data_IF_542399787462
#
_entry.id   IF_542399787462
#
_cell.length_a   1.000
_cell.length_b   1.000
_cell.length_c   1.000
_cell.angle_alpha   90.00
_cell.angle_beta   90.00
_cell.angle_gamma   90.00
#
_symmetry.space_group_name_H-M   'P 1'
#
loop_
_entity.id
_entity.type
_entity.pdbx_description
1 polymer ?
#
# COMPACT_ATOMS: atom_id res chain seq x y z
N UNK A 1 -1.01 3.61 17.74
CA UNK A 1 -0.70 1.85 17.14
C UNK A 1 -0.73 1.49 15.92
N UNK A 2 -0.06 1.08 15.12
CA UNK A 2 -0.60 0.39 13.60
C UNK A 2 -1.21 -0.91 13.94
N UNK A 3 -2.42 -0.39 13.24
CA UNK A 3 -3.43 -1.85 13.06
C UNK A 3 -3.04 -2.39 11.27
N UNK A 4 -2.15 -3.89 11.37
CA UNK A 4 -1.79 -4.60 10.26
C UNK A 4 -2.75 -5.72 10.17
N UNK A 5 -3.17 -5.55 9.01
CA UNK A 5 -4.12 -6.55 8.22
C UNK A 5 -3.98 -7.47 7.53
N UNK A 6 -4.31 -8.79 7.24
CA UNK A 6 -3.24 -9.51 6.04
C UNK A 6 -4.43 -10.23 5.56
N UNK A 7 -4.47 -10.59 4.34
CA UNK A 7 -4.77 -11.87 3.68
C UNK A 7 -3.78 -13.05 3.11
N UNK A 8 -3.56 -14.23 2.77
CA UNK A 8 -3.26 -14.48 2.71
C UNK A 8 -2.28 -16.08 3.44
N UNK A 9 -2.11 -15.02 4.99
CA UNK A 9 -1.38 -15.89 5.96
C UNK A 9 -2.18 -14.95 7.06
N UNK A 10 -1.43 -15.28 7.93
CA UNK A 10 -1.48 -14.58 9.48
C UNK A 10 -0.13 -14.42 10.47
N UNK A 11 -0.13 -13.75 11.06
CA UNK A 11 0.98 -13.66 12.25
C UNK A 11 0.56 -13.34 13.57
N UNK A 12 1.18 -13.12 14.40
CA UNK A 12 0.54 -12.71 15.89
C UNK A 12 1.05 -11.44 15.70
N UNK A 13 -0.09 -11.40 16.50
CA UNK A 13 -0.79 -9.46 16.14
C UNK A 13 -1.43 -8.51 15.09
N UNK A 14 -1.59 -9.51 13.79
CA UNK A 14 -2.06 -9.00 12.59
C UNK A 14 -3.64 -9.47 12.82
N UNK A 15 -4.44 -8.68 12.06
CA UNK A 15 -5.96 -9.28 11.43
C UNK A 15 -5.88 -9.40 10.64
N UNK A 16 -7.29 -10.60 10.11
CA UNK A 16 -7.41 -10.58 9.09
C UNK A 16 -8.44 -9.84 8.43
N UNK A 17 -7.80 -9.46 6.68
CA UNK A 17 -8.21 -8.66 6.16
C UNK A 17 -9.48 -8.43 5.91
N UNK A 18 -10.65 -8.80 6.37
CA UNK A 18 -12.01 -9.30 6.44
C UNK A 18 -12.43 -8.54 7.71
N UNK A 19 -11.63 -8.48 8.72
CA UNK A 19 -12.36 -7.76 9.69
C UNK A 19 -11.80 -6.26 9.69
N UNK A 20 -11.02 -5.93 8.44
CA UNK A 20 -10.89 -4.08 8.48
C UNK A 20 -12.53 -3.65 8.34
N UNK A 21 -13.05 -2.60 8.85
CA UNK A 21 -14.13 -2.27 8.21
C UNK A 21 -14.09 -1.51 6.95
N UNK A 22 -15.16 -1.54 6.75
CA UNK A 22 -15.51 -0.53 5.35
C UNK A 22 -15.34 0.74 5.10
N UNK A 23 -15.92 1.58 7.06
CA UNK A 23 -16.08 2.69 6.91
C UNK A 23 -15.35 3.11 8.35
N UNK A 24 -14.75 4.31 8.65
CA UNK A 24 -13.83 4.43 9.71
C UNK A 24 -13.83 6.19 9.89
N UNK A 25 -14.54 5.92 10.84
CA UNK A 25 -14.37 7.73 11.50
C UNK A 25 -13.34 8.24 12.53
N UNK A 26 -12.48 9.23 12.30
CA UNK A 26 -11.30 9.66 12.61
C UNK A 26 -11.96 11.04 13.65
N UNK A 27 -11.84 11.51 15.27
CA UNK A 27 -12.26 12.20 15.86
C UNK A 27 -11.03 13.50 15.63
N UNK A 28 -11.32 14.72 16.77
CA UNK A 28 -10.41 15.79 16.63
C UNK A 28 -9.22 15.03 17.55
N UNK A 29 -7.78 15.19 17.04
CA UNK A 29 -6.80 14.95 17.67
C UNK A 29 -6.54 13.42 17.41
N UNK A 30 -7.43 12.35 16.38
CA UNK A 30 -7.08 11.27 16.49
C UNK A 30 -5.94 11.27 15.70
N UNK A 31 -4.99 10.20 15.89
CA UNK A 31 -3.92 9.42 15.17
C UNK A 31 -4.71 8.15 14.61
N UNK A 32 -4.79 7.16 13.35
CA UNK A 32 -4.96 6.24 12.96
C UNK A 32 -3.83 5.76 12.03
N UNK A 33 -2.86 4.70 12.26
CA UNK A 33 -2.41 4.11 11.40
C UNK A 33 -2.53 2.47 11.07
N UNK A 34 -2.91 2.10 9.38
CA UNK A 34 -3.58 1.03 8.99
C UNK A 34 -2.57 0.51 7.89
N UNK A 35 -1.90 -0.82 8.30
CA UNK A 35 -1.26 -1.56 7.10
C UNK A 35 -2.04 -2.76 6.57
N UNK A 36 -2.10 -2.88 5.32
CA UNK A 36 -3.18 -3.68 4.51
C UNK A 36 -2.20 -4.84 3.58
N UNK A 37 -2.10 -5.71 4.11
CA UNK A 37 -1.28 -6.99 3.26
C UNK A 37 -2.06 -7.72 2.38
N UNK A 38 -1.97 -8.58 1.25
CA UNK A 38 -2.14 -9.25 0.14
C UNK A 38 -1.07 -9.94 -0.30
N UNK A 39 -1.08 -11.01 0.53
CA UNK A 39 0.13 -12.12 -0.14
C UNK A 39 -0.33 -13.43 -1.01
N UNK A 40 0.36 -13.66 -1.62
CA UNK A 40 0.00 -14.93 -3.11
C UNK A 40 -1.07 -15.82 -2.75
N UNK A 41 -1.73 -16.06 -3.62
CA UNK A 41 -2.83 -17.02 -3.46
C UNK A 41 -4.06 -16.97 -2.51
N UNK A 42 -4.06 -14.86 -2.34
CA UNK A 42 -5.26 -14.39 -2.33
C UNK A 42 -6.06 -13.52 -2.98
N UNK A 43 -7.26 -13.85 -3.51
CA UNK A 43 -7.63 -12.34 -3.95
C UNK A 43 -8.62 -11.47 -3.08
N UNK A 44 -8.54 -10.29 -2.84
CA UNK A 44 -9.17 -9.28 -2.25
C UNK A 44 -9.65 -8.23 -2.58
N UNK A 45 -10.95 -8.03 -2.43
CA UNK A 45 -11.59 -6.68 -2.56
C UNK A 45 -11.71 -5.55 -1.18
N UNK A 46 -10.87 -4.33 -1.20
CA UNK A 46 -10.69 -4.25 0.20
C UNK A 46 -11.29 -2.30 -0.21
N UNK A 47 -12.70 -2.45 -0.11
CA UNK A 47 -13.49 -0.89 -0.06
C UNK A 47 -13.42 -0.08 1.49
N UNK A 48 -12.58 1.43 1.47
CA UNK A 48 -12.36 1.81 2.69
C UNK A 48 -12.28 2.65 2.35
N UNK A 49 -13.98 3.19 3.37
CA UNK A 49 -13.48 4.96 3.48
C UNK A 49 -13.16 5.27 4.85
N UNK A 50 -12.35 6.86 4.82
CA UNK A 50 -11.95 7.51 5.87
C UNK A 50 -12.56 8.79 6.11
N UNK A 51 -13.34 8.84 6.69
CA UNK A 51 -13.98 10.33 7.16
C UNK A 51 -13.24 10.94 8.39
N UNK A 52 -12.34 11.86 7.98
CA UNK A 52 -11.33 12.67 8.91
C UNK A 52 -12.39 14.22 9.43
N UNK A 53 -13.12 13.89 10.45
CA UNK A 53 -14.53 14.74 10.76
C UNK A 53 -13.64 15.56 11.85
N UNK A 54 -13.06 15.36 12.51
CA UNK A 54 -12.11 16.57 13.29
C UNK A 54 -10.96 16.84 13.21
N UNK A 55 -10.52 18.08 13.94
CA UNK A 55 -9.60 19.06 13.03
C UNK A 55 -8.51 18.39 14.39
N UNK A 56 -7.37 18.44 13.57
CA UNK A 56 -5.92 18.20 13.87
C UNK A 56 -5.79 16.80 13.76
N UNK A 57 -6.73 15.81 13.18
CA UNK A 57 -6.34 14.47 13.08
C UNK A 57 -5.56 13.78 12.01
N UNK A 58 -4.92 12.65 12.15
CA UNK A 58 -4.06 12.37 11.17
C UNK A 58 -4.49 11.05 11.04
N UNK A 59 -3.96 10.82 9.47
CA UNK A 59 -4.35 9.23 8.77
C UNK A 59 -3.23 8.64 7.90
N UNK A 60 -2.48 6.94 8.45
CA UNK A 60 -1.73 6.88 7.52
C UNK A 60 -2.20 5.61 7.47
N UNK A 61 -2.43 5.34 5.96
CA UNK A 61 -3.26 3.95 5.05
C UNK A 61 -1.47 3.65 4.42
N UNK A 62 -1.29 2.69 4.69
CA UNK A 62 -0.51 2.17 3.83
C UNK A 62 -0.84 0.42 3.71
N UNK A 63 -0.39 0.14 2.35
CA UNK A 63 -0.89 -1.07 1.84
C UNK A 63 0.40 -2.16 0.83
N UNK A 64 0.78 -3.51 0.82
CA UNK A 64 1.24 -4.02 -0.50
C UNK A 64 0.07 -4.68 -0.62
N UNK A 65 0.55 -5.31 -2.03
CA UNK A 65 -0.05 -6.77 -2.83
C UNK A 65 1.31 -7.54 -3.37
N UNK A 66 0.64 -8.78 -3.13
CA UNK A 66 1.78 -9.66 -4.07
C UNK A 66 1.52 -10.79 -4.28
N UNK A 67 1.15 -10.28 -6.04
CA UNK A 67 0.54 -11.50 -7.23
C UNK A 67 1.32 -12.19 -7.75
N UNK A 68 1.28 -13.28 -7.74
CA UNK A 68 2.03 -14.56 -8.65
C UNK A 68 1.35 -15.56 -9.33
N UNK A 69 0.37 -15.60 -9.91
CA UNK A 69 -0.69 -16.57 -10.46
C UNK A 69 -2.06 -15.65 -11.24
N UNK A 70 -3.38 -15.84 -10.82
CA UNK A 70 -4.33 -15.35 -11.06
C UNK A 70 -5.37 -14.81 -10.56
N UNK A 71 -4.38 -13.97 -9.47
CA UNK A 71 -5.35 -13.41 -7.77
C UNK A 71 -5.75 -12.30 -8.66
N UNK A 72 -6.70 -11.87 -7.33
CA UNK A 72 -7.58 -10.51 -8.12
C UNK A 72 -7.61 -9.52 -7.05
N UNK A 73 -6.76 -8.61 -7.13
CA UNK A 73 -6.77 -7.54 -5.76
C UNK A 73 -6.82 -6.39 -6.33
N UNK A 74 -7.97 -6.11 -5.39
CA UNK A 74 -8.67 -4.26 -5.60
C UNK A 74 -8.65 -3.43 -4.62
N UNK A 75 -7.56 -2.52 -4.18
CA UNK A 75 -7.75 -1.39 -3.30
C UNK A 75 -8.83 -0.25 -3.61
N UNK A 76 -9.89 -0.09 -3.04
CA UNK A 76 -10.69 0.85 -3.56
C UNK A 76 -10.80 2.16 -2.03
N UNK A 77 -9.80 2.95 -2.00
CA UNK A 77 -9.87 4.13 -1.01
C UNK A 77 -10.45 5.36 -0.99
N UNK A 78 -11.31 5.58 -0.13
CA UNK A 78 -12.06 7.37 -0.29
C UNK A 78 -11.46 7.61 1.02
N UNK A 79 -11.13 8.92 0.49
CA UNK A 79 -10.39 9.87 2.37
C UNK A 79 -10.89 11.26 2.33
N UNK A 80 -12.06 11.53 2.92
CA UNK A 80 -12.15 12.63 3.07
C UNK A 80 -11.93 13.63 4.24
N UNK A 81 -11.60 14.84 4.06
CA UNK A 81 -10.91 15.63 4.97
C UNK A 81 -12.04 16.77 5.39
N UNK A 82 -13.21 16.40 6.16
CA UNK A 82 -14.35 16.97 6.95
C UNK A 82 -13.64 17.83 7.58
N UNK A 83 -12.92 18.00 8.40
CA UNK A 83 -12.41 19.56 9.66
C UNK A 83 -10.52 19.78 9.00
N UNK A 84 -10.32 21.04 9.22
CA UNK A 84 -9.28 21.73 9.06
C UNK A 84 -8.15 20.98 9.83
N UNK A 85 -6.85 21.59 9.47
CA UNK A 85 -5.67 21.16 9.96
C UNK A 85 -5.34 19.37 9.95
N UNK A 86 -5.89 18.53 9.18
CA UNK A 86 -5.70 17.49 9.18
C UNK A 86 -4.87 16.75 8.07
N UNK A 87 -4.37 15.95 8.58
CA UNK A 87 -3.19 14.88 7.76
C UNK A 87 -3.47 13.50 7.21
N UNK A 88 -3.14 13.42 6.02
CA UNK A 88 -3.57 11.97 5.90
C UNK A 88 -2.07 11.47 4.47
N UNK A 89 -1.88 10.57 4.69
CA UNK A 89 -0.50 9.87 3.62
C UNK A 89 -0.92 8.63 3.71
N UNK A 90 -0.84 8.46 2.70
CA UNK A 90 -1.25 6.90 1.44
C UNK A 90 -0.46 6.59 0.79
N UNK A 91 0.54 5.01 1.63
CA UNK A 91 1.54 4.57 0.54
C UNK A 91 0.93 3.13 0.13
N UNK A 92 0.98 3.04 -1.52
CA UNK A 92 0.98 1.68 -1.62
C UNK A 92 1.50 0.60 -2.68
N UNK A 93 2.14 -0.51 -2.16
CA UNK A 93 3.24 -1.00 -3.48
C UNK A 93 3.03 -1.93 -3.84
N UNK A 94 2.56 -2.54 -4.92
CA UNK A 94 2.30 -3.48 -5.72
C UNK A 94 3.38 -4.31 -6.62
N UNK A 95 2.98 -5.77 -6.53
CA UNK A 95 4.03 -6.78 -7.19
C UNK A 95 2.79 -7.42 -7.78
N UNK A 96 2.79 -7.81 -9.33
CA UNK A 96 1.50 -8.19 -10.05
C UNK A 96 2.66 -9.19 -11.07
N UNK A 97 2.04 -10.84 -11.42
CA UNK A 97 2.82 -11.61 -11.95
C UNK A 97 1.72 -12.73 -12.45
N UNK A 98 2.54 -13.51 -13.38
CA UNK A 98 1.61 -14.22 -13.98
C UNK A 98 0.72 -13.94 -14.58
N UNK A 99 -1.13 -14.47 -14.02
CA UNK A 99 -2.03 -13.67 -15.35
C UNK A 99 -2.89 -12.54 -14.16
N UNK A 100 -2.71 -12.32 -13.02
CA UNK A 100 -2.91 -11.45 -12.18
C UNK A 100 -3.54 -10.17 -12.68
N UNK A 101 -4.34 -9.76 -12.05
CA UNK A 101 -5.01 -8.07 -11.94
C UNK A 101 -4.99 -7.58 -10.49
N UNK A 102 -4.87 -6.43 -10.72
CA UNK A 102 -4.30 -5.82 -9.70
C UNK A 102 -5.36 -4.41 -9.70
N UNK A 103 -5.95 -3.47 -9.22
CA UNK A 103 -6.59 -2.74 -9.05
C UNK A 103 -6.45 -1.62 -8.29
N UNK A 104 -5.62 -0.69 -7.95
CA UNK A 104 -5.57 1.00 -6.69
C UNK A 104 -6.69 2.25 -7.50
N UNK A 105 -7.83 2.14 -6.61
CA UNK A 105 -8.55 3.57 -6.75
C UNK A 105 -8.37 4.19 -5.48
N UNK A 106 -7.41 5.19 -5.54
CA UNK A 106 -7.47 6.11 -4.63
C UNK A 106 -7.90 7.56 -4.76
N UNK A 107 -9.11 7.73 -4.12
CA UNK A 107 -9.70 8.93 -4.09
C UNK A 107 -9.54 10.17 -3.00
N UNK A 108 -9.08 10.99 -2.53
CA UNK A 108 -8.96 12.34 -1.49
C UNK A 108 -9.93 13.26 -1.81
N UNK A 109 -10.90 13.62 -1.04
CA UNK A 109 -11.90 14.61 -1.32
C UNK A 109 -11.47 15.94 -0.14
N UNK A 110 -11.43 16.90 -0.50
CA UNK A 110 -11.23 18.04 0.87
C UNK A 110 -12.27 18.79 0.69
N UNK A 111 -12.78 19.19 1.59
CA UNK A 111 -14.04 19.90 1.81
C UNK A 111 -14.07 21.27 1.47
N UNK A 112 -14.37 22.17 0.97
CA UNK A 112 -14.04 23.78 0.72
C UNK A 112 -14.45 24.70 2.27
N UNK A 113 -14.77 24.14 3.76
CA UNK A 113 -14.33 25.23 4.56
C UNK A 113 -12.91 24.05 5.44
N UNK A 114 -12.45 22.85 4.92
CA UNK A 114 -11.02 22.38 5.50
C UNK A 114 -10.33 22.65 4.86
N UNK A 115 -9.82 23.71 5.53
CA UNK A 115 -8.18 24.19 5.48
C UNK A 115 -7.11 23.89 6.17
N UNK A 116 -6.21 23.78 5.88
CA UNK A 116 -4.65 23.73 6.46
C UNK A 116 -4.53 22.25 6.64
N UNK A 117 -4.86 21.71 5.47
CA UNK A 117 -4.91 20.04 5.08
C UNK A 117 -3.51 19.90 4.17
N UNK A 118 -2.96 18.78 4.69
CA UNK A 118 -2.01 17.93 3.97
C UNK A 118 -3.00 16.21 3.77
N UNK A 119 -2.48 16.19 2.36
CA UNK A 119 -2.72 14.80 1.87
C UNK A 119 -2.29 14.53 0.70
N UNK A 120 -1.06 13.15 0.83
CA UNK A 120 -0.39 12.87 0.12
C UNK A 120 -0.91 11.49 -0.24
N UNK A 121 -0.48 10.77 -1.62
CA UNK A 121 -0.93 9.18 -2.08
C UNK A 121 0.18 8.90 -2.69
N UNK A 122 0.58 7.99 -2.71
CA UNK A 122 1.76 7.39 -3.26
C UNK A 122 1.26 5.79 -4.09
N UNK A 123 1.22 5.59 -5.17
CA UNK A 123 1.10 3.91 -5.35
C UNK A 123 1.85 3.58 -6.39
N UNK A 124 3.07 2.77 -6.23
CA UNK A 124 4.02 2.00 -6.98
C UNK A 124 3.97 0.97 -7.33
N UNK A 125 4.42 0.31 -8.53
CA UNK A 125 3.95 -1.20 -8.71
C UNK A 125 4.65 -2.07 -10.09
N UNK A 126 4.70 -3.11 -10.18
CA UNK A 126 6.07 -4.03 -10.32
C UNK A 126 5.35 -5.09 -11.13
N UNK A 127 5.24 -4.86 -12.41
CA UNK A 127 4.61 -6.00 -13.22
C UNK A 127 6.09 -6.89 -13.53
N UNK A 128 5.86 -8.27 -13.33
CA UNK A 128 6.23 -9.04 -13.17
C UNK A 128 6.23 -10.48 -14.90
N UNK A 129 5.27 -10.09 -15.37
CA UNK A 129 5.06 -11.20 -16.73
C UNK A 129 3.82 -10.12 -17.77
N UNK A 130 4.10 -10.03 -18.62
CA UNK A 130 3.38 -9.52 -19.45
C UNK A 130 1.73 -10.02 -19.56
N UNK A 131 0.91 -11.10 -18.71
CA UNK A 131 0.27 -11.18 -18.74
C UNK A 131 -0.13 -10.72 -17.75
N UNK A 132 0.43 -10.04 -16.66
CA UNK A 132 -0.48 -9.43 -15.56
C UNK A 132 -0.88 -8.08 -16.14
N UNK A 133 -2.16 -7.24 -15.15
CA UNK A 133 -2.54 -6.29 -15.45
C UNK A 133 -2.19 -5.21 -13.98
N UNK A 134 -2.00 -4.05 -14.10
CA UNK A 134 -2.72 -2.89 -13.38
C UNK A 134 -3.22 -1.93 -13.59
N UNK A 135 -4.14 -1.71 -12.79
CA UNK A 135 -4.88 -0.11 -12.76
C UNK A 135 -4.58 0.50 -12.41
N UNK A 136 -4.11 1.69 -11.95
CA UNK A 136 -4.01 2.82 -10.96
C UNK A 136 -5.16 4.05 -11.46
N UNK A 137 -5.79 4.50 -10.38
CA UNK A 137 -6.54 5.60 -10.36
C UNK A 137 -6.56 6.33 -9.04
N UNK A 138 -5.58 7.26 -8.90
CA UNK A 138 -5.17 8.59 -7.91
C UNK A 138 -6.00 9.24 -8.20
N UNK A 139 -6.99 9.90 -7.58
CA UNK A 139 -8.00 11.29 -7.79
C UNK A 139 -8.03 12.44 -6.43
N UNK A 140 -7.69 13.58 -6.81
CA UNK A 140 -7.63 14.60 -6.18
C UNK A 140 -9.15 15.40 -6.28
N UNK A 141 -9.95 15.82 -5.16
CA UNK A 141 -11.20 16.37 -5.39
C UNK A 141 -11.11 18.03 -4.59
N UNK A 142 -10.05 18.64 -4.23
CA UNK A 142 -10.02 19.83 -4.02
C UNK A 142 -11.08 21.10 -4.14
N UNK A 143 -11.61 21.37 -3.01
CA UNK A 143 -12.37 22.40 -3.01
C UNK A 143 -12.19 23.23 -1.83
N UNK A 144 -11.08 23.42 -1.16
CA UNK A 144 -10.23 24.12 -0.22
C UNK A 144 -8.81 25.30 -0.93
N UNK A 145 -8.73 26.17 -0.28
CA UNK A 145 -7.70 26.81 -0.74
C UNK A 145 -6.16 26.91 -0.49
N UNK A 146 -5.94 26.83 1.24
CA UNK A 146 -4.93 26.37 1.85
C UNK A 146 -4.74 25.21 1.93
N UNK A 147 -4.15 24.09 1.29
CA UNK A 147 -4.26 22.79 1.22
C UNK A 147 -2.48 22.41 0.70
N UNK A 148 -2.02 21.48 1.15
CA UNK A 148 -1.09 20.79 0.36
C UNK A 148 -1.12 19.58 0.37
N UNK A 149 -1.41 19.33 -1.03
CA UNK A 149 -1.97 18.06 -1.39
C UNK A 149 -1.57 17.25 -3.36
N UNK A 150 -0.76 16.00 -2.91
CA UNK A 150 -0.48 15.98 -4.05
C UNK A 150 -1.13 13.86 -4.00
N UNK A 151 -0.60 13.77 -5.63
CA UNK A 151 -0.63 12.15 -5.68
C UNK A 151 0.63 11.43 -6.58
N UNK A 152 1.06 10.47 -6.55
CA UNK A 152 2.04 10.06 -7.40
C UNK A 152 1.50 8.14 -8.01
N UNK A 153 1.72 8.44 -9.38
CA UNK A 153 1.46 6.48 -9.33
C UNK A 153 2.34 6.18 -10.54
N UNK A 154 3.50 5.02 -10.30
CA UNK A 154 4.09 4.41 -10.85
C UNK A 154 3.62 2.79 -11.58
N UNK A 155 3.87 2.58 -12.49
CA UNK A 155 4.50 0.98 -12.88
C UNK A 155 5.36 0.65 -13.82
N UNK A 156 5.65 -0.30 -13.46
CA UNK A 156 6.76 -0.66 -13.85
C UNK A 156 7.86 -1.63 -14.40
N UNK A 157 9.24 -2.29 -14.41
CA UNK A 157 9.48 -3.87 -13.98
C UNK A 157 10.52 -3.55 -13.46
N UNK A 158 11.06 -4.48 -13.10
CA UNK A 158 12.52 -4.92 -12.54
C UNK A 158 13.70 -4.08 -12.78
N UNK A 159 14.39 -3.52 -12.23
CA UNK A 159 15.16 -2.57 -12.84
C UNK A 159 16.68 -3.61 -13.62
N UNK A 160 16.79 -3.86 -15.06
CA UNK A 160 18.27 -4.62 -15.66
C UNK A 160 18.92 -3.69 -15.05
N UNK A 161 19.51 -2.68 -15.54
CA UNK A 161 20.39 -2.46 -14.70
C UNK A 161 20.99 -2.13 -13.69
N UNK A 162 20.38 -2.70 -12.17
CA UNK A 162 20.67 -2.82 -11.31
C UNK A 162 20.78 -4.60 -10.97
N UNK A 163 20.31 -5.43 -11.67
CA UNK A 163 20.36 -6.53 -11.41
C UNK A 163 21.45 -6.92 -11.93
N UNK A 164 22.30 -6.45 -13.11
CA UNK A 164 23.63 -6.66 -13.84
C UNK A 164 24.96 -5.88 -12.84
N UNK A 165 24.15 -5.03 -12.16
CA UNK A 165 25.28 -4.77 -11.39
C UNK A 165 25.44 -5.76 -10.12
N UNK A 166 24.25 -6.35 -9.58
CA UNK A 166 24.45 -7.36 -8.58
C UNK A 166 24.98 -8.78 -9.09
N UNK A 167 24.54 -8.60 -10.54
CA UNK A 167 25.04 -10.23 -10.66
C UNK A 167 26.53 -9.76 -11.21
N UNK A 168 27.14 -8.79 -11.44
CA UNK A 168 28.73 -8.81 -11.92
C UNK A 168 29.55 -8.68 -10.21
N UNK A 169 28.63 -8.98 -9.29
CA UNK A 169 29.25 -9.21 -8.04
C UNK A 169 28.94 -10.65 -7.79
N UNK A 170 28.51 -11.08 -8.28
CA UNK A 170 28.26 -12.84 -8.24
C UNK A 170 27.31 -12.98 -7.57
N UNK A 171 25.87 -12.16 -7.65
CA UNK A 171 24.76 -12.38 -6.86
C UNK A 171 24.17 -13.19 -8.51
N UNK A 172 23.48 -14.49 -8.07
CA UNK A 172 22.70 -14.89 -8.61
C UNK A 172 20.72 -13.91 -9.22
N UNK A 173 20.93 -14.64 -10.48
CA UNK A 173 20.18 -13.54 -11.20
C UNK A 173 18.80 -13.60 -10.31
N UNK A 174 18.15 -14.87 -10.06
CA UNK A 174 17.03 -15.11 -9.42
C UNK A 174 17.05 -14.49 -7.99
N UNK A 175 18.17 -14.38 -7.23
CA UNK A 175 18.63 -13.60 -5.83
C UNK A 175 18.03 -12.51 -6.54
N UNK A 176 19.07 -12.02 -7.07
CA UNK A 176 18.66 -9.92 -7.45
C UNK A 176 17.57 -9.53 -7.61
N UNK A 177 16.68 -10.39 -8.26
CA UNK A 177 15.25 -10.13 -8.52
C UNK A 177 14.39 -10.00 -6.80
N UNK A 178 14.41 -11.26 -6.66
CA UNK A 178 13.89 -11.18 -5.13
C UNK A 178 14.38 -10.34 -3.96
N UNK A 179 15.80 -9.74 -4.53
CA UNK A 179 16.66 -8.59 -3.42
C UNK A 179 15.57 -6.93 -3.62
N UNK A 180 15.15 -7.43 -5.04
CA UNK A 180 14.77 -5.87 -5.59
C UNK A 180 13.35 -6.08 -5.19
N UNK A 181 12.47 -6.69 -5.37
CA UNK A 181 11.37 -7.29 -5.08
C UNK A 181 11.13 -6.95 -3.67
N UNK A 182 11.50 -7.15 -2.83
CA UNK A 182 11.70 -7.12 -1.19
C UNK A 182 12.07 -5.71 -0.94
N UNK A 183 13.22 -4.65 -1.41
CA UNK A 183 13.63 -3.40 -0.96
C UNK A 183 12.38 -2.38 -1.23
N UNK A 184 11.90 -2.96 -2.94
CA UNK A 184 10.51 -2.08 -3.35
C UNK A 184 9.33 -2.52 -2.34
N UNK A 185 9.23 -3.59 -1.34
CA UNK A 185 8.41 -3.67 -0.76
C UNK A 185 8.31 -3.17 0.62
N UNK A 186 9.84 -2.80 1.06
CA UNK A 186 10.05 -2.71 2.40
C UNK A 186 10.01 -1.14 2.97
N UNK A 187 9.49 -0.23 1.96
CA UNK A 187 8.93 0.72 2.49
C UNK A 187 7.21 0.89 3.59
N UNK A 188 6.67 -0.09 2.87
CA UNK A 188 5.49 -0.54 3.58
C UNK A 188 5.84 -1.39 4.67
N UNK A 189 6.06 -2.00 5.33
CA UNK A 189 6.46 -2.72 6.12
C UNK A 189 7.23 -2.17 7.18
N UNK A 190 8.20 -0.79 6.54
CA UNK A 190 8.87 0.06 7.99
C UNK A 190 7.89 0.70 8.64
N UNK A 191 6.45 0.79 7.73
CA UNK A 191 5.28 1.56 8.37
C UNK A 191 4.79 1.01 9.81
N UNK A 192 5.22 -0.07 10.35
CA UNK A 192 4.90 -1.04 11.63
C UNK A 192 6.38 -0.93 12.39
N UNK A 193 5.38 0.36 13.29
CA UNK A 193 6.41 0.68 14.80
C UNK A 193 7.09 -0.71 15.74
N UNK A 194 6.22 -1.24 15.82
CA UNK A 194 6.59 -2.28 17.10
C UNK A 194 7.37 -3.76 15.77
N UNK A 195 8.75 -3.62 16.80
CA UNK A 195 9.63 -3.93 15.99
C UNK A 195 9.50 -5.70 15.87
N UNK A 196 8.41 -6.79 16.81
CA UNK A 196 8.63 -7.86 16.41
C UNK A 196 7.23 -8.17 15.73
N UNK A 197 6.25 -7.52 15.91
CA UNK A 197 5.55 -7.30 14.98
C UNK A 197 5.95 -7.36 13.03
N UNK A 198 6.74 -6.25 13.19
CA UNK A 198 7.43 -5.68 11.83
C UNK A 198 9.00 -6.64 11.42
N UNK A 199 9.54 -7.12 11.90
CA UNK A 199 10.37 -8.98 11.96
C UNK A 199 9.25 -10.03 11.08
N UNK A 200 8.11 -10.31 12.20
CA UNK A 200 7.34 -11.72 11.57
C UNK A 200 6.68 -10.65 10.12
N UNK A 201 6.15 -9.67 9.80
CA UNK A 201 5.64 -9.51 8.75
C UNK A 201 6.85 -9.53 7.54
N UNK A 202 7.48 -8.81 8.01
CA UNK A 202 8.64 -8.86 7.15
C UNK A 202 9.04 -10.44 6.57
N UNK A 203 9.29 -11.36 7.35
CA UNK A 203 9.66 -12.96 7.34
C UNK A 203 8.70 -13.36 6.43
N UNK A 204 7.09 -13.01 6.91
CA UNK A 204 6.10 -13.52 5.57
C UNK A 204 5.96 -12.76 4.21
N UNK A 205 6.49 -11.49 4.29
CA UNK A 205 6.50 -10.99 2.89
C UNK A 205 8.21 -11.26 2.09
N UNK A 206 8.89 -11.38 2.64
CA UNK A 206 9.78 -12.39 2.39
C UNK A 206 9.98 -13.88 1.28
N UNK A 207 9.41 -14.66 2.33
CA UNK A 207 8.64 -16.38 1.90
C UNK A 207 7.82 -16.09 0.80
N UNK A 208 6.78 -14.63 1.03
CA UNK A 208 5.87 -14.62 -0.36
C UNK A 208 6.38 -14.56 -1.57
N UNK A 209 7.46 -13.29 -1.07
CA UNK A 209 8.52 -12.70 -2.85
C UNK A 209 9.19 -14.23 -3.23
N UNK A 210 9.95 -15.01 -2.23
CA UNK A 210 10.23 -16.05 -2.83
C UNK A 210 9.99 -17.41 -3.37
N UNK A 211 8.34 -17.19 -3.15
CA UNK A 211 7.46 -17.95 -3.66
C UNK A 211 7.37 -17.64 -5.08
N UNK A 212 7.52 -16.28 -5.87
CA UNK A 212 7.10 -16.33 -7.02
C UNK A 212 8.15 -16.96 -7.91
N UNK A 213 7.67 -16.84 -9.31
CA UNK A 213 8.17 -17.00 -10.34
C UNK A 213 8.49 -16.05 -11.40
N UNK A 214 10.15 -15.87 -11.15
CA UNK A 214 10.80 -14.45 -11.63
C UNK A 214 11.28 -14.64 -13.13
#
# INVERSE_FOLDING_TARGET
MVKVFIAGASAPGTYPISELPSRIRVGAGESIDIVAIVLPGASCEMPLTMDIDGEGAEVNLSGLYICGSEEKVTFDLNVHHNAGGTVSRQLFNGIAGGSSRAAFHGRIVVRQDSQKIKAFQENHNILLSEDARIETMPQLEIYADDVECSHGATTGFLNAEEQFYMRSRGIPEAEAKVMQAISFLSPVVARIDDEELRGAVAALVEDAVRSLSF
#
